data_IF_974904659961
#
_entry.id   IF_974904659961
#
_cell.length_a   1.000
_cell.length_b   1.000
_cell.length_c   1.000
_cell.angle_alpha   90.00
_cell.angle_beta   90.00
_cell.angle_gamma   90.00
#
_symmetry.space_group_name_H-M   'P 1'
#
loop_
_entity.id
_entity.type
_entity.pdbx_description
1 polymer ?
#
# COMPACT_ATOMS: atom_id res chain seq x y z
N UNK A 1 33.46 -20.55 -24.29
CA UNK A 1 32.29 -20.72 -23.91
C UNK A 1 31.41 -19.83 -23.97
N UNK A 2 30.85 -19.11 -25.09
CA UNK A 2 29.70 -18.27 -25.14
C UNK A 2 28.36 -18.74 -24.58
N UNK A 3 28.31 -18.58 -23.47
CA UNK A 3 26.66 -19.17 -22.82
C UNK A 3 25.88 -18.35 -23.11
N UNK A 4 24.41 -18.72 -23.54
CA UNK A 4 23.31 -17.66 -24.02
C UNK A 4 23.10 -17.06 -23.70
N UNK A 5 23.49 -16.25 -22.28
CA UNK A 5 23.07 -15.22 -21.49
C UNK A 5 24.72 -14.75 -21.61
N UNK A 6 25.64 -14.88 -22.37
CA UNK A 6 27.52 -14.02 -21.99
C UNK A 6 27.24 -12.37 -21.96
N UNK A 7 26.67 -12.13 -22.31
CA UNK A 7 26.28 -10.37 -22.79
C UNK A 7 24.91 -9.50 -22.73
N UNK A 8 24.70 -9.84 -21.26
CA UNK A 8 23.20 -9.02 -20.91
C UNK A 8 23.34 -7.16 -21.26
N UNK A 9 22.49 -6.77 -21.58
CA UNK A 9 22.35 -5.10 -21.82
C UNK A 9 23.35 -5.15 -23.08
N UNK A 10 23.69 -6.41 -24.37
CA UNK A 10 24.23 -6.14 -25.56
C UNK A 10 23.84 -7.18 -26.39
N UNK A 11 23.45 -6.40 -27.86
CA UNK A 11 23.32 -7.39 -28.78
C UNK A 11 21.26 -7.93 -28.99
N UNK A 12 21.15 -9.33 -28.76
CA UNK A 12 20.10 -9.68 -28.84
C UNK A 12 19.23 -9.13 -26.82
N UNK A 13 19.80 -8.75 -26.32
CA UNK A 13 19.78 -8.14 -24.63
C UNK A 13 19.67 -7.70 -24.78
N UNK A 14 20.16 -6.25 -25.10
CA UNK A 14 20.02 -4.77 -25.12
C UNK A 14 19.03 -4.27 -24.62
N UNK A 15 17.84 -4.86 -24.35
CA UNK A 15 16.69 -4.64 -24.41
C UNK A 15 16.83 -4.48 -22.37
N UNK A 16 17.37 -5.59 -21.82
CA UNK A 16 18.16 -5.78 -20.68
C UNK A 16 18.61 -4.98 -19.98
N UNK A 17 18.55 -4.01 -19.43
CA UNK A 17 19.05 -2.75 -18.73
C UNK A 17 18.38 -2.52 -17.77
N UNK A 18 19.17 -1.85 -16.52
CA UNK A 18 18.68 -1.27 -15.35
C UNK A 18 17.64 0.02 -15.65
N UNK A 19 16.83 -0.31 -14.42
CA UNK A 19 15.35 0.75 -15.01
C UNK A 19 14.64 -0.04 -15.83
N UNK A 20 14.86 -0.57 -16.69
CA UNK A 20 13.43 -1.32 -17.77
C UNK A 20 12.28 -2.38 -16.89
N UNK A 21 11.65 -1.92 -17.37
CA UNK A 21 10.24 -2.94 -16.85
C UNK A 21 10.31 -4.41 -17.34
N UNK A 22 9.72 -4.79 -16.31
CA UNK A 22 9.61 -6.46 -16.43
C UNK A 22 7.83 -6.79 -16.19
N UNK A 23 7.55 -7.35 -17.00
CA UNK A 23 6.35 -7.83 -17.21
C UNK A 23 6.35 -9.21 -17.01
N UNK A 24 5.21 -9.57 -15.85
CA UNK A 24 5.04 -11.24 -15.56
C UNK A 24 4.40 -12.02 -16.16
N UNK A 25 3.95 -12.25 -16.46
CA UNK A 25 2.44 -12.85 -17.33
C UNK A 25 2.31 -14.54 -17.27
N UNK A 26 1.77 -14.76 -16.05
CA UNK A 26 0.89 -16.16 -16.06
C UNK A 26 0.80 -16.86 -16.74
N UNK A 27 0.81 -18.04 -17.85
CA UNK A 27 -0.25 -18.77 -18.29
C UNK A 27 0.06 -20.20 -18.17
N UNK A 28 -0.74 -20.76 -19.35
CA UNK A 28 -1.02 -22.40 -19.85
C UNK A 28 -0.85 -22.64 -21.28
N UNK A 29 -0.37 -23.64 -21.52
CA UNK A 29 -0.52 -23.98 -23.18
C UNK A 29 -1.23 -24.30 -22.71
N UNK A 30 -2.32 -24.01 -23.84
CA UNK A 30 -3.58 -24.69 -24.64
C UNK A 30 -3.44 -25.15 -25.78
N UNK A 31 -4.35 -26.66 -26.03
CA UNK A 31 -4.80 -26.98 -27.76
C UNK A 31 -5.05 -25.53 -28.53
N UNK A 32 -5.46 -24.33 -27.84
CA UNK A 32 -5.58 -22.93 -28.74
C UNK A 32 -4.17 -22.42 -29.26
N UNK A 33 -3.19 -23.03 -28.17
CA UNK A 33 -2.00 -21.40 -28.19
C UNK A 33 -1.57 -21.38 -26.75
N UNK A 34 -0.90 -20.57 -26.34
CA UNK A 34 -0.09 -20.04 -25.31
C UNK A 34 -1.47 -19.04 -24.84
N UNK A 35 -1.56 -19.26 -23.68
CA UNK A 35 -2.69 -18.26 -22.85
C UNK A 35 -2.26 -17.88 -21.69
N UNK A 36 -2.13 -16.25 -21.50
CA UNK A 36 -1.64 -15.79 -20.09
C UNK A 36 -2.46 -14.65 -20.00
N UNK A 37 -2.40 -14.41 -18.45
CA UNK A 37 -3.08 -13.27 -17.37
C UNK A 37 -2.02 -12.42 -17.35
N UNK A 38 -2.09 -10.78 -17.59
CA UNK A 38 -1.42 -9.99 -17.19
C UNK A 38 -1.29 -9.98 -15.72
N UNK A 39 -0.13 -10.25 -15.54
CA UNK A 39 0.58 -10.03 -14.09
C UNK A 39 1.13 -9.05 -13.60
N UNK A 40 2.26 -9.26 -12.34
CA UNK A 40 3.23 -7.99 -11.69
C UNK A 40 3.97 -7.70 -12.72
N UNK A 41 4.13 -6.17 -12.33
CA UNK A 41 5.28 -5.63 -13.03
C UNK A 41 6.13 -5.02 -12.23
N UNK A 42 7.48 -5.53 -12.64
CA UNK A 42 8.50 -4.62 -11.80
C UNK A 42 9.57 -4.21 -12.45
N UNK A 43 10.46 -3.28 -11.67
CA UNK A 43 11.74 -2.67 -12.31
C UNK A 43 12.73 -2.97 -11.76
N UNK A 44 13.78 -3.54 -12.98
CA UNK A 44 14.62 -4.21 -13.33
C UNK A 44 16.04 -3.16 -12.29
N UNK A 45 16.60 -3.66 -10.89
CA UNK A 45 17.68 -2.78 -10.32
C UNK A 45 18.54 -3.64 -10.45
N UNK A 46 18.98 -4.45 -11.03
CA UNK A 46 20.34 -5.01 -11.10
C UNK A 46 20.21 -6.64 -11.49
N UNK A 47 21.41 -6.81 -12.07
CA UNK A 47 21.29 -8.45 -12.52
C UNK A 47 22.61 -9.06 -12.53
N UNK A 48 22.43 -10.37 -12.34
CA UNK A 48 23.99 -10.78 -11.81
C UNK A 48 24.06 -11.82 -12.79
N UNK A 49 25.50 -12.03 -13.60
CA UNK A 49 25.54 -13.11 -14.31
C UNK A 49 26.52 -14.12 -13.78
N UNK A 50 26.62 -15.45 -13.97
CA UNK A 50 27.65 -16.23 -12.95
C UNK A 50 28.05 -17.68 -14.16
N UNK A 51 29.18 -17.82 -14.16
CA UNK A 51 29.18 -19.07 -15.15
C UNK A 51 30.58 -19.92 -14.48
N UNK A 52 30.26 -20.77 -13.74
CA UNK A 52 30.76 -21.60 -13.22
C UNK A 52 30.29 -23.30 -13.31
N UNK A 53 30.91 -24.07 -13.03
CA UNK A 53 30.78 -25.92 -13.01
C UNK A 53 29.98 -26.20 -13.70
N UNK A 54 30.30 -25.71 -15.09
CA UNK A 54 28.91 -26.07 -16.23
C UNK A 54 28.15 -25.64 -16.50
N UNK A 55 27.44 -24.20 -15.70
CA UNK A 55 26.37 -23.51 -15.76
C UNK A 55 26.48 -22.32 -15.78
N UNK A 56 25.79 -21.56 -16.84
CA UNK A 56 25.27 -20.66 -17.26
C UNK A 56 23.70 -20.04 -15.91
N UNK A 57 24.50 -18.70 -15.23
CA UNK A 57 23.05 -18.67 -14.79
C UNK A 57 23.05 -17.02 -14.71
N UNK A 58 21.81 -16.26 -14.93
CA UNK A 58 21.17 -15.23 -15.01
C UNK A 58 20.47 -14.61 -13.83
N UNK A 59 20.85 -14.06 -13.03
CA UNK A 59 19.90 -13.69 -11.44
C UNK A 59 19.43 -12.17 -12.21
N UNK A 60 18.00 -11.92 -11.81
CA UNK A 60 17.28 -10.49 -11.51
C UNK A 60 16.70 -9.75 -10.59
N UNK A 61 17.59 -8.89 -10.40
CA UNK A 61 16.97 -8.35 -9.21
C UNK A 61 15.76 -6.93 -9.49
N UNK A 62 14.79 -7.33 -8.83
CA UNK A 62 13.95 -6.47 -9.04
C UNK A 62 12.72 -6.02 -8.20
N UNK A 63 12.32 -4.86 -7.82
CA UNK A 63 11.60 -4.03 -7.22
C UNK A 63 10.12 -3.78 -7.76
N UNK A 64 9.17 -4.44 -6.85
CA UNK A 64 7.45 -3.85 -7.07
C UNK A 64 6.73 -2.61 -6.93
N UNK A 65 5.93 -2.37 -7.40
CA UNK A 65 5.54 -0.99 -7.01
C UNK A 65 5.49 -0.68 -5.32
N UNK A 66 5.28 -1.61 -4.54
CA UNK A 66 5.22 -1.53 -3.00
C UNK A 66 6.28 -0.84 -2.83
N UNK A 67 7.69 -1.61 -2.93
CA UNK A 67 9.08 -1.22 -3.03
C UNK A 67 9.33 0.02 -3.41
N UNK A 68 9.08 0.16 -4.74
CA UNK A 68 8.80 1.67 -4.67
C UNK A 68 8.22 2.47 -4.22
N UNK A 69 7.29 2.58 -3.20
CA UNK A 69 6.73 3.23 -2.75
C UNK A 69 7.34 3.66 -0.97
N UNK A 70 8.09 2.08 -0.79
CA UNK A 70 8.69 1.92 0.38
C UNK A 70 10.01 3.04 0.26
N UNK A 71 10.75 2.92 -1.00
CA UNK A 71 12.26 3.39 -0.72
C UNK A 71 11.63 5.11 -0.91
N UNK A 72 10.51 5.03 -1.39
CA UNK A 72 10.58 6.74 -1.66
C UNK A 72 10.62 7.43 -0.35
N UNK A 73 11.27 8.73 -0.25
CA UNK A 73 11.34 9.87 0.94
C UNK A 73 11.45 11.16 0.32
N UNK A 74 10.82 11.90 1.25
CA UNK A 74 10.32 12.85 0.62
C UNK A 74 11.53 13.82 1.51
N UNK A 75 12.40 14.28 0.29
CA UNK A 75 13.83 15.37 0.25
C UNK A 75 13.21 16.60 1.30
N UNK A 76 12.03 17.30 1.19
CA UNK A 76 11.65 18.81 1.44
C UNK A 76 9.98 18.42 2.30
N UNK A 77 9.49 19.24 3.28
CA UNK A 77 8.53 19.23 3.62
C UNK A 77 7.51 19.67 2.37
N UNK A 78 6.25 19.18 2.94
CA UNK A 78 5.57 19.23 1.65
C UNK A 78 3.98 19.79 3.18
N UNK A 79 3.38 20.90 2.59
CA UNK A 79 1.99 20.98 3.36
C UNK A 79 1.18 21.41 2.29
N UNK A 80 -0.21 21.23 2.81
CA UNK A 80 -1.53 21.12 2.04
C UNK A 80 -2.52 21.70 3.28
N UNK A 81 -3.62 22.53 2.64
CA UNK A 81 -4.61 22.83 3.41
C UNK A 81 -5.19 23.42 4.71
N UNK A 82 -3.51 24.57 5.01
CA UNK A 82 -3.31 25.11 6.25
C UNK A 82 -4.90 25.75 6.83
N UNK A 83 -5.33 26.79 5.12
CA UNK A 83 -5.96 27.67 5.29
C UNK A 83 -7.04 27.38 3.91
N UNK A 84 -6.72 26.92 2.92
CA UNK A 84 -7.55 26.29 1.61
C UNK A 84 -8.18 25.21 1.63
N UNK A 85 -9.12 25.02 1.02
CA UNK A 85 -8.92 23.51 0.56
C UNK A 85 -8.60 23.14 -1.14
N UNK A 86 -7.37 22.97 -1.40
CA UNK A 86 -6.29 23.10 -2.53
C UNK A 86 -6.34 21.57 -2.53
N UNK A 87 -6.13 20.62 -2.00
CA UNK A 87 -5.62 19.09 -2.23
C UNK A 87 -6.98 18.23 -1.64
N UNK A 88 -7.32 17.77 -1.98
CA UNK A 88 -8.42 16.53 -1.32
C UNK A 88 -6.95 15.46 -1.10
N UNK A 89 -8.01 14.69 -0.32
CA UNK A 89 -7.27 12.97 -0.11
C UNK A 89 -6.37 12.71 -1.64
N UNK A 90 -7.62 12.11 -2.38
CA UNK A 90 -6.88 11.86 -3.94
C UNK A 90 -5.93 12.51 -4.64
N UNK A 91 -5.95 13.86 -4.63
CA UNK A 91 -4.86 14.54 -5.23
C UNK A 91 -3.47 14.39 -4.26
N UNK A 92 -3.74 14.30 -3.32
CA UNK A 92 -2.00 14.02 -2.29
C UNK A 92 -2.00 12.80 -2.39
N UNK A 93 -3.02 11.51 -2.63
CA UNK A 93 -2.27 10.53 -2.86
C UNK A 93 -1.67 9.96 -4.10
N UNK A 94 -2.37 11.01 -5.14
CA UNK A 94 -1.59 11.10 -6.41
C UNK A 94 -0.75 11.84 -6.20
N UNK A 95 0.24 12.90 -6.00
CA UNK A 95 0.87 13.56 -6.06
C UNK A 95 2.13 12.28 -4.82
N UNK A 96 1.70 11.80 -4.34
CA UNK A 96 2.84 10.64 -3.84
C UNK A 96 3.14 9.66 -4.19
N UNK A 97 2.35 8.95 -5.07
CA UNK A 97 2.59 8.07 -6.08
C UNK A 97 3.04 8.25 -7.16
N UNK A 98 3.11 9.31 -7.70
CA UNK A 98 3.56 9.95 -9.01
C UNK A 98 5.08 10.22 -9.00
N UNK A 99 5.34 10.62 -7.39
CA UNK A 99 6.74 10.47 -7.10
C UNK A 99 7.49 9.62 -7.19
N UNK A 100 6.30 8.09 -6.65
CA UNK A 100 7.17 6.63 -6.91
C UNK A 100 6.77 6.55 -8.33
N UNK A 101 6.85 7.11 -9.22
CA UNK A 101 6.31 7.05 -10.94
C UNK A 101 5.69 6.03 -10.48
N UNK A 102 4.29 5.97 -9.85
CA UNK A 102 3.28 5.31 -9.77
C UNK A 102 1.93 5.96 -10.53
N UNK A 103 0.92 5.80 -11.74
CA UNK A 103 -0.20 6.81 -11.62
C UNK A 103 -1.42 5.92 -11.02
N UNK A 104 -2.43 7.19 -10.30
CA UNK A 104 -3.58 6.47 -10.03
C UNK A 104 -4.27 6.55 -10.48
N UNK A 105 -4.77 5.36 -10.48
CA UNK A 105 -6.16 4.82 -11.21
C UNK A 105 -7.86 4.87 -10.46
N UNK A 106 -8.96 4.96 -10.61
CA UNK A 106 -9.59 4.53 -9.78
C UNK A 106 -10.56 3.45 -10.75
N UNK A 107 -10.41 2.40 -9.89
CA UNK A 107 -11.86 1.18 -10.22
C UNK A 107 -12.69 1.75 -9.08
N UNK A 108 -13.04 1.99 -7.94
CA UNK A 108 -14.04 2.57 -7.42
C UNK A 108 -13.75 3.71 -6.05
N UNK A 109 -14.63 4.40 -6.13
CA UNK A 109 -14.12 5.38 -4.89
C UNK A 109 -15.08 5.85 -3.67
N UNK A 110 -15.03 6.41 -2.81
CA UNK A 110 -15.71 7.00 -1.80
C UNK A 110 -16.17 9.07 -2.32
N UNK A 111 -16.98 9.15 -1.84
CA UNK A 111 -17.27 10.64 -1.64
C UNK A 111 -16.19 11.17 -0.94
N UNK A 112 -15.98 10.68 0.09
CA UNK A 112 -15.04 11.28 1.40
C UNK A 112 -14.02 11.31 1.19
N UNK A 113 -12.90 10.92 -0.31
CA UNK A 113 -11.41 10.65 -1.20
C UNK A 113 -11.27 12.19 -1.28
N UNK A 114 -12.89 12.61 -2.17
CA UNK A 114 -12.58 13.97 -3.11
C UNK A 114 -13.45 14.92 -2.22
N UNK A 115 -13.72 14.45 -1.01
CA UNK A 115 -14.39 16.14 -0.23
C UNK A 115 -13.71 16.48 0.78
N UNK A 116 -12.78 15.56 1.32
CA UNK A 116 -12.21 15.39 2.42
C UNK A 116 -10.78 16.70 2.33
N UNK A 117 -10.28 17.23 2.73
CA UNK A 117 -9.16 18.43 2.74
C UNK A 117 -8.36 18.11 3.71
N UNK A 118 -7.56 17.50 4.56
CA UNK A 118 -6.52 17.51 5.22
C UNK A 118 -5.63 18.30 5.33
N UNK A 119 -5.50 19.44 6.64
CA UNK A 119 -4.03 19.93 6.71
C UNK A 119 -2.98 18.63 7.12
N UNK A 120 -2.52 18.88 5.88
CA UNK A 120 -1.88 17.58 5.80
C UNK A 120 -0.15 17.81 5.43
N UNK A 121 0.52 17.45 6.39
CA UNK A 121 2.04 17.22 5.83
C UNK A 121 2.85 16.50 6.18
N UNK A 122 3.83 17.05 5.05
CA UNK A 122 5.12 15.09 4.86
C UNK A 122 5.86 15.74 5.14
N UNK A 123 6.62 15.37 6.47
CA UNK A 123 7.76 15.41 6.73
C UNK A 123 9.22 15.36 5.94
N UNK A 124 10.08 16.05 5.64
CA UNK A 124 11.43 15.47 5.11
C UNK A 124 12.02 14.45 5.98
N UNK A 125 12.11 13.17 5.48
CA UNK A 125 12.80 11.47 5.48
C UNK A 125 11.59 10.74 5.76
N UNK A 126 10.19 11.16 5.75
CA UNK A 126 9.09 10.61 5.97
C UNK A 126 8.86 9.65 4.56
N UNK A 127 8.42 8.49 4.83
CA UNK A 127 8.82 7.62 3.45
C UNK A 127 7.27 7.14 2.85
N UNK A 128 7.33 6.81 1.53
CA UNK A 128 5.84 6.97 0.79
C UNK A 128 4.82 6.16 1.35
N UNK A 129 4.86 4.81 1.92
CA UNK A 129 3.83 3.79 2.65
C UNK A 129 3.50 4.49 4.17
N UNK A 130 4.73 4.83 4.72
CA UNK A 130 3.69 5.61 5.85
C UNK A 130 2.88 6.74 5.26
N UNK A 131 3.10 7.88 4.73
CA UNK A 131 2.39 8.78 4.01
C UNK A 131 1.16 8.55 3.68
N UNK A 132 1.26 7.04 2.45
CA UNK A 132 0.03 6.79 2.23
C UNK A 132 -0.98 5.73 3.33
N UNK A 133 -0.31 5.51 4.28
CA UNK A 133 -1.01 4.32 5.34
C UNK A 133 -1.82 5.95 6.25
N UNK A 134 -1.21 6.89 5.93
CA UNK A 134 -1.56 7.78 7.22
C UNK A 134 -3.13 8.86 5.72
N UNK A 135 -2.98 8.67 5.03
CA UNK A 135 -3.59 9.66 4.32
C UNK A 135 -5.25 8.25 3.81
N UNK A 136 -5.03 6.98 3.80
CA UNK A 136 -5.60 6.06 3.89
C UNK A 136 -6.38 6.11 5.02
N UNK A 137 -5.80 6.63 6.56
CA UNK A 137 -6.77 6.45 7.48
C UNK A 137 -7.33 7.45 7.65
N UNK A 138 -7.96 8.37 7.02
CA UNK A 138 -8.99 9.27 6.90
C UNK A 138 -9.86 9.04 5.93
N UNK A 139 -9.90 7.81 4.92
CA UNK A 139 -10.81 7.45 4.16
C UNK A 139 -11.42 6.15 4.33
N UNK A 140 -12.59 5.40 3.89
CA UNK A 140 -13.04 3.94 3.76
C UNK A 140 -11.67 3.41 2.49
N UNK A 141 -11.47 3.51 1.67
CA UNK A 141 -10.94 3.48 0.82
C UNK A 141 -9.95 2.71 0.59
N UNK A 142 -9.56 1.84 -0.16
CA UNK A 142 -8.00 0.87 0.03
C UNK A 142 -7.22 1.12 -1.49
N UNK A 143 -6.10 1.16 -1.35
CA UNK A 143 -5.01 1.17 -2.33
C UNK A 143 -4.44 -0.06 -2.51
N UNK A 144 -4.72 -0.69 -3.68
CA UNK A 144 -3.59 -1.82 -4.19
C UNK A 144 -2.96 -1.53 -5.50
N UNK A 145 -1.84 -2.09 -5.86
CA UNK A 145 -0.90 -2.32 -7.01
C UNK A 145 -1.09 -3.27 -8.13
N UNK A 146 -2.16 -3.28 -9.37
CA UNK A 146 -1.77 -4.27 -10.16
C UNK A 146 -0.89 -3.78 -11.51
N UNK A 147 0.14 -4.40 -11.57
CA UNK A 147 1.42 -3.96 -12.71
C UNK A 147 1.91 -2.66 -12.29
N UNK A 148 1.96 -1.91 -12.87
CA UNK A 148 2.62 -0.54 -13.07
C UNK A 148 1.54 0.84 -12.17
N UNK A 149 0.69 0.04 -11.88
CA UNK A 149 -0.89 1.13 -11.96
C UNK A 149 -0.94 0.72 -10.06
N UNK A 150 -1.19 2.14 -9.32
CA UNK A 150 -1.78 1.92 -8.09
C UNK A 150 -3.62 2.64 -8.68
N UNK A 151 -4.17 1.58 -7.28
CA UNK A 151 -5.49 1.62 -8.04
C UNK A 151 -6.15 1.65 -6.44
N UNK A 152 -7.00 2.84 -6.67
CA UNK A 152 -8.02 3.09 -5.60
C UNK A 152 -9.43 2.32 -5.48
N UNK A 153 -10.18 1.91 -4.56
CA UNK A 153 -11.42 1.14 -4.19
C UNK A 153 -12.15 1.44 -3.07
N UNK A 154 -12.97 1.91 -3.18
CA UNK A 154 -13.70 1.66 -1.95
C UNK A 154 -14.72 0.32 -1.84
N UNK A 155 -14.39 -0.38 -0.97
CA UNK A 155 -14.94 -1.96 -0.97
C UNK A 155 -16.11 -1.80 0.02
N UNK A 156 -17.67 -2.12 -1.00
CA UNK A 156 -18.91 -1.92 -0.16
C UNK A 156 -19.32 -3.09 0.56
N UNK A 157 -20.35 -3.59 1.46
CA UNK A 157 -20.59 -4.85 1.86
C UNK A 157 -21.61 -5.47 1.00
N UNK A 158 -21.96 -5.15 0.27
CA UNK A 158 -22.72 -5.06 -0.84
C UNK A 158 -21.77 -5.70 -2.26
N UNK A 159 -20.44 -5.19 -2.19
CA UNK A 159 -19.75 -6.23 -3.41
C UNK A 159 -20.16 -7.51 -3.94
N UNK A 160 -20.42 -7.54 -4.71
CA UNK A 160 -20.47 -9.64 -5.04
C UNK A 160 -18.98 -9.79 -5.16
N UNK A 161 -19.24 -11.05 -4.58
CA UNK A 161 -17.94 -11.84 -4.79
C UNK A 161 -17.44 -11.91 -6.53
N UNK A 162 -16.24 -11.72 -6.81
CA UNK A 162 -15.53 -12.24 -8.22
C UNK A 162 -15.31 -13.37 -8.41
N UNK A 163 -14.74 -14.01 -7.50
CA UNK A 163 -14.74 -15.42 -7.29
C UNK A 163 -15.56 -16.59 -6.08
N UNK A 164 -16.09 -17.45 -6.81
CA UNK A 164 -16.86 -18.63 -5.90
C UNK A 164 -16.04 -20.03 -5.80
N UNK A 165 -15.80 -20.23 -4.53
CA UNK A 165 -15.19 -21.30 -4.43
C UNK A 165 -16.48 -22.34 -5.18
N UNK A 166 -16.43 -23.75 -5.82
CA UNK A 166 -17.34 -24.48 -6.41
C UNK A 166 -16.40 -26.05 -5.46
N UNK A 167 -17.44 -27.06 -5.69
CA UNK A 167 -17.13 -28.17 -5.19
C UNK A 167 -15.99 -28.99 -6.06
N UNK A 168 -15.86 -28.40 -7.37
CA UNK A 168 -14.74 -28.83 -8.41
C UNK A 168 -13.43 -28.47 -8.05
N UNK A 169 -13.53 -26.90 -6.98
CA UNK A 169 -12.10 -26.80 -6.74
C UNK A 169 -11.45 -27.07 -5.37
N UNK A 170 -9.82 -28.05 -5.83
CA UNK A 170 -9.41 -28.11 -4.62
C UNK A 170 -8.71 -27.13 -3.85
N UNK A 171 -8.94 -26.82 -2.49
CA UNK A 171 -8.80 -25.74 -1.83
C UNK A 171 -7.61 -26.76 -0.82
N UNK A 172 -6.51 -26.17 -0.97
CA UNK A 172 -4.86 -27.24 -0.66
C UNK A 172 -4.82 -26.80 1.08
N UNK A 173 -5.03 -25.57 1.44
CA UNK A 173 -5.53 -24.80 2.88
C UNK A 173 -6.34 -23.76 3.16
N UNK A 174 -7.08 -24.07 4.06
CA UNK A 174 -7.41 -23.08 4.81
C UNK A 174 -6.90 -22.71 5.76
N UNK A 175 -6.78 -21.30 6.57
CA UNK A 175 -5.77 -21.37 7.66
C UNK A 175 -7.17 -20.45 8.24
N UNK A 176 -7.87 -20.75 9.35
CA UNK A 176 -9.09 -20.17 9.92
C UNK A 176 -7.97 -19.44 11.54
N UNK A 177 -8.15 -18.25 11.92
CA UNK A 177 -7.72 -17.47 12.96
C UNK A 177 -8.88 -16.97 13.63
N UNK A 178 -9.49 -17.10 14.73
CA UNK A 178 -10.30 -16.32 16.03
C UNK A 178 -9.65 -15.45 17.25
N UNK A 179 -8.90 -14.41 16.87
CA UNK A 179 -8.46 -13.57 17.50
C UNK A 179 -9.44 -13.18 18.69
N UNK A 180 -9.29 -12.55 19.83
CA UNK A 180 -9.61 -11.10 20.56
C UNK A 180 -8.78 -9.80 19.99
N UNK A 181 -9.06 -8.36 20.30
CA UNK A 181 -8.92 -7.49 19.80
C UNK A 181 -7.42 -7.26 20.43
N UNK A 182 -6.37 -6.85 19.21
CA UNK A 182 -4.86 -6.51 20.11
C UNK A 182 -5.44 -5.35 21.01
N UNK A 183 -5.36 -4.17 21.15
CA UNK A 183 -6.35 -3.56 22.50
C UNK A 183 -7.61 -3.46 22.47
N UNK A 184 -7.69 -3.89 23.19
CA UNK A 184 -9.68 -3.89 24.03
C UNK A 184 -10.23 -2.95 24.54
N UNK A 185 -9.08 -1.56 25.11
CA UNK A 185 -9.19 -0.53 25.94
C UNK A 185 -7.94 0.70 24.74
N UNK A 186 -8.92 1.68 24.38
CA UNK A 186 -7.99 2.55 23.63
C UNK A 186 -8.43 4.22 24.31
N UNK A 187 -7.59 5.21 24.83
CA UNK A 187 -6.91 6.46 25.53
C UNK A 187 -6.61 7.42 24.66
N UNK A 188 -7.21 8.12 24.00
CA UNK A 188 -7.06 9.17 22.95
C UNK A 188 -6.80 10.28 24.11
N UNK A 189 -5.67 10.96 24.24
CA UNK A 189 -5.21 12.71 24.51
C UNK A 189 -4.73 13.28 23.69
N UNK A 190 -5.69 14.83 23.99
CA UNK A 190 -5.54 15.67 23.38
C UNK A 190 -5.31 17.21 24.31
N UNK A 191 -5.53 18.25 23.42
CA UNK A 191 -5.37 19.19 24.53
C UNK A 191 -6.24 20.38 23.91
N UNK A 192 -7.15 21.11 24.50
CA UNK A 192 -8.09 22.66 24.68
C UNK A 192 -6.97 23.48 24.64
N UNK A 193 -7.18 24.26 23.29
CA UNK A 193 -6.15 25.34 23.79
C UNK A 193 -7.23 26.69 23.93
N UNK A 194 -8.38 26.66 24.36
CA UNK A 194 -9.39 27.88 24.87
C UNK A 194 -9.47 27.71 25.98
N UNK A 195 -9.28 26.23 26.48
CA UNK A 195 -9.58 25.72 28.05
C UNK A 195 -8.36 25.94 28.80
N UNK A 196 -6.99 25.64 27.95
CA UNK A 196 -6.27 25.40 28.85
C UNK A 196 -6.23 24.13 29.37
N UNK A 197 -6.80 23.13 28.56
CA UNK A 197 -6.94 21.63 29.81
C UNK A 197 -6.81 20.83 28.85
N UNK A 198 -6.07 19.88 29.30
CA UNK A 198 -6.17 18.46 28.56
C UNK A 198 -7.49 17.43 28.31
N UNK A 199 -7.70 17.02 27.04
CA UNK A 199 -9.15 16.37 26.69
C UNK A 199 -8.81 14.73 27.08
N UNK A 200 -8.80 14.14 27.57
CA UNK A 200 -8.57 12.87 27.38
C UNK A 200 -10.13 12.15 28.10
N UNK A 201 -10.49 10.93 26.80
CA UNK A 201 -11.10 10.30 26.27
C UNK A 201 -10.86 8.49 26.13
N UNK A 202 -11.09 7.45 27.23
CA UNK A 202 -11.24 6.41 26.91
C UNK A 202 -12.06 5.46 26.05
N UNK A 203 -12.18 4.81 25.53
CA UNK A 203 -13.13 3.99 24.78
C UNK A 203 -12.89 2.34 25.28
N UNK A 204 -13.79 1.65 25.77
CA UNK A 204 -13.45 -0.11 26.10
C UNK A 204 -14.73 -0.77 25.25
N UNK A 205 -14.12 -1.94 25.13
CA UNK A 205 -14.57 -2.94 24.62
C UNK A 205 -14.69 -3.63 25.49
N UNK A 206 -16.19 -3.83 26.48
CA UNK A 206 -16.07 -4.58 27.66
C UNK A 206 -16.24 -6.08 27.44
N UNK A 207 -16.90 -6.74 26.38
CA UNK A 207 -17.23 -7.65 25.90
C UNK A 207 -15.72 -8.27 25.26
N UNK A 208 -14.69 -7.99 25.09
CA UNK A 208 -13.42 -8.41 24.56
C UNK A 208 -12.55 -7.97 26.11
N UNK A 209 -12.67 -6.98 26.95
CA UNK A 209 -12.06 -7.51 28.29
C UNK A 209 -12.00 -8.58 29.11
N UNK A 210 -13.41 -8.51 29.32
CA UNK A 210 -13.91 -10.31 29.91
C UNK A 210 -13.66 -11.62 29.14
N UNK A 211 -13.23 -11.10 28.07
CA UNK A 211 -12.52 -12.57 27.36
C UNK A 211 -10.94 -12.62 27.40
N UNK A 212 -10.08 -11.46 27.25
CA UNK A 212 -8.78 -11.53 27.67
C UNK A 212 -8.21 -10.44 28.50
N UNK A 213 -8.57 -9.91 29.36
CA UNK A 213 -8.24 -8.80 30.25
C UNK A 213 -8.14 -6.91 29.67
N UNK A 214 -7.80 -6.15 30.20
CA UNK A 214 -6.96 -5.06 30.14
C UNK A 214 -6.32 -4.86 29.29
N UNK A 215 -6.24 -4.18 27.61
CA UNK A 215 -5.15 -3.81 26.76
C UNK A 215 -5.57 -2.70 26.15
N UNK A 216 -4.73 -1.72 27.23
CA UNK A 216 -4.75 -0.69 26.82
C UNK A 216 -3.62 0.16 25.55
N UNK A 217 -4.42 0.90 24.51
CA UNK A 217 -3.40 1.32 23.58
C UNK A 217 -3.58 2.79 24.24
N UNK A 218 -2.80 3.50 24.46
CA UNK A 218 -2.82 5.06 24.48
C UNK A 218 -2.59 5.84 23.29
N UNK A 219 -2.99 7.06 22.78
CA UNK A 219 -2.28 7.74 21.59
C UNK A 219 -3.20 9.22 22.13
N UNK A 220 -1.70 10.10 21.54
CA UNK A 220 -1.50 11.06 22.22
C UNK A 220 -1.48 11.94 20.58
N UNK A 221 -2.72 13.15 20.46
CA UNK A 221 -2.57 13.76 19.29
C UNK A 221 -2.49 15.47 19.90
N UNK A 222 -1.71 15.99 19.21
CA UNK A 222 -1.91 17.55 20.14
C UNK A 222 -3.39 18.51 19.31
N UNK A 223 -3.52 18.20 17.92
CA UNK A 223 -4.54 18.63 17.09
C UNK A 223 -6.01 18.00 17.47
N UNK A 224 -6.25 17.19 18.41
CA UNK A 224 -7.69 16.85 19.12
C UNK A 224 -7.85 17.87 20.14
N UNK A 225 -9.07 19.07 19.99
CA UNK A 225 -8.93 19.68 20.74
C UNK A 225 -10.04 19.91 21.28
N UNK A 226 -10.87 18.83 20.90
CA UNK A 226 -12.24 18.52 21.13
C UNK A 226 -12.77 16.83 21.75
N UNK A 227 -13.50 16.95 23.07
CA UNK A 227 -13.97 15.07 23.15
C UNK A 227 -14.54 14.91 21.93
N UNK A 228 -15.56 15.38 20.94
CA UNK A 228 -15.81 14.45 20.00
C UNK A 228 -14.71 14.12 18.93
N UNK A 229 -13.56 15.26 18.47
CA UNK A 229 -12.79 14.17 17.87
C UNK A 229 -12.19 13.59 18.34
N UNK A 230 -11.98 13.19 20.00
CA UNK A 230 -10.92 12.18 20.93
C UNK A 230 -12.04 10.80 20.59
N UNK A 231 -13.54 10.70 20.39
CA UNK A 231 -14.49 9.95 19.86
C UNK A 231 -14.12 9.36 18.65
#
# INVERSE_FOLDING_TARGET
HEGQYASPGQGALSVLDTGCQLEFSPGYRTTAGNEASSGQAFILDAYEHTSAGGKASLVLYASDAWSLIENWRARHQFRWNKQTDEMCVKDILAFVLGRCGLKLEVKSQSSVITSFYPDFTIHPGNRGNAVITRLLSFIPDVLFVEGNKAYVANPLSTDSSVYSYGSSHQIIEGRYRKGTWEPNRVQVEGYDPQADEPVVVDSFSWGEIDKLYDRLKQLEDSNIDTVSEAQ
#
